data_IF_645502114229
#
_entry.id   IF_645502114229
#
_cell.length_a   1.000
_cell.length_b   1.000
_cell.length_c   1.000
_cell.angle_alpha   90.00
_cell.angle_beta   90.00
_cell.angle_gamma   90.00
#
_symmetry.space_group_name_H-M   'P 1'
#
loop_
_entity.id
_entity.type
_entity.pdbx_description
1 polymer ?
#
# COMPACT_ATOMS: atom_id res chain seq x y z
N UNK A 1 13.97 8.71 2.41
CA UNK A 1 12.69 7.84 2.22
C UNK A 1 11.98 7.89 1.54
N UNK A 2 12.03 7.37 0.17
CA UNK A 2 10.60 8.16 -1.07
C UNK A 2 9.63 6.97 -0.68
N UNK A 3 8.63 7.52 -0.19
CA UNK A 3 7.63 7.37 0.30
C UNK A 3 6.08 6.93 -0.41
N UNK A 4 6.17 7.31 -1.51
CA UNK A 4 5.04 7.93 -2.10
C UNK A 4 5.32 7.75 -3.74
N UNK A 5 5.71 8.89 -4.57
CA UNK A 5 5.26 9.05 -5.96
C UNK A 5 5.99 8.02 -6.85
N UNK A 6 6.95 6.77 -6.46
CA UNK A 6 7.49 5.35 -7.48
C UNK A 6 6.21 4.40 -7.62
N UNK A 7 5.21 4.68 -6.25
CA UNK A 7 4.40 3.18 -6.49
C UNK A 7 3.33 2.98 -7.50
N UNK A 8 3.12 4.32 -8.13
CA UNK A 8 1.62 4.13 -8.84
C UNK A 8 2.46 4.73 -10.34
N UNK A 9 3.46 4.40 -10.59
CA UNK A 9 4.23 4.13 -11.48
C UNK A 9 3.63 3.82 -12.88
N UNK A 10 3.37 1.99 -11.94
CA UNK A 10 2.95 1.08 -13.23
C UNK A 10 1.81 0.94 -12.88
N UNK A 11 0.59 1.84 -12.33
CA UNK A 11 -0.65 1.62 -12.24
C UNK A 11 -1.34 2.58 -13.53
N UNK A 12 -0.39 2.78 -14.52
CA UNK A 12 -1.18 4.03 -15.62
C UNK A 12 -1.63 5.20 -14.89
N UNK A 13 -2.42 5.73 -16.03
CA UNK A 13 -2.88 7.26 -16.05
C UNK A 13 -4.30 7.09 -15.77
N UNK A 14 -5.39 7.57 -15.08
CA UNK A 14 -6.76 7.60 -14.73
C UNK A 14 -6.81 6.61 -13.94
N UNK A 15 -6.59 6.23 -12.88
CA UNK A 15 -6.82 4.88 -11.98
C UNK A 15 -7.92 5.15 -11.18
N UNK A 16 -8.49 6.26 -10.80
CA UNK A 16 -9.66 6.44 -10.79
C UNK A 16 -10.83 6.95 -10.89
N UNK A 17 -11.98 6.41 -11.24
CA UNK A 17 -13.05 7.32 -12.11
C UNK A 17 -13.37 8.71 -11.37
N UNK A 18 -14.43 9.60 -12.61
CA UNK A 18 -14.08 10.83 -11.78
C UNK A 18 -14.90 11.41 -10.94
N UNK A 19 -15.92 10.34 -10.48
CA UNK A 19 -16.97 10.71 -9.62
C UNK A 19 -16.40 10.13 -8.26
N UNK A 20 -15.88 8.83 -8.25
CA UNK A 20 -14.88 8.66 -6.95
C UNK A 20 -13.89 9.54 -6.53
N UNK A 21 -13.07 10.17 -7.48
CA UNK A 21 -12.43 11.50 -7.16
C UNK A 21 -13.02 12.35 -6.23
N UNK A 22 -13.96 12.79 -7.26
CA UNK A 22 -15.10 13.93 -6.37
C UNK A 22 -15.18 13.91 -5.25
N UNK A 23 -15.32 12.42 -4.72
CA UNK A 23 -16.38 12.12 -3.56
C UNK A 23 -14.44 11.82 -2.84
N UNK A 24 -13.66 11.69 -3.08
CA UNK A 24 -12.78 11.65 -2.14
C UNK A 24 -12.38 13.28 -1.59
N UNK A 25 -12.52 13.69 -2.71
CA UNK A 25 -11.83 15.21 -2.74
C UNK A 25 -12.83 15.66 -1.56
N UNK A 26 -14.21 15.46 -1.32
CA UNK A 26 -15.50 16.39 -0.72
C UNK A 26 -15.10 15.35 0.87
N UNK A 27 -14.52 14.74 0.89
CA UNK A 27 -14.39 13.79 2.31
C UNK A 27 -13.17 14.46 2.88
N UNK A 28 -11.95 14.45 1.81
CA UNK A 28 -10.56 15.14 2.55
C UNK A 28 -11.06 16.17 2.93
N UNK A 29 -11.70 17.15 1.96
CA UNK A 29 -12.15 18.52 2.54
C UNK A 29 -13.41 18.59 3.76
N UNK A 30 -13.69 17.67 4.35
CA UNK A 30 -14.70 17.57 5.29
C UNK A 30 -13.65 17.33 6.30
N UNK A 31 -12.75 16.27 6.40
CA UNK A 31 -11.60 15.96 7.09
C UNK A 31 -11.05 17.06 7.98
N UNK A 32 -10.30 17.62 6.66
CA UNK A 32 -9.72 19.19 7.54
C UNK A 32 -10.51 20.08 7.98
N UNK A 33 -11.58 20.50 7.19
CA UNK A 33 -12.37 21.53 7.72
C UNK A 33 -13.07 21.11 9.15
N UNK A 34 -13.36 20.10 9.50
CA UNK A 34 -13.64 19.68 10.58
C UNK A 34 -12.40 20.07 11.66
N UNK A 35 -11.33 20.25 11.23
CA UNK A 35 -9.76 20.41 12.25
C UNK A 35 -9.49 19.31 13.39
N UNK A 36 -10.34 18.11 13.48
CA UNK A 36 -10.94 17.13 14.53
C UNK A 36 -9.53 16.58 14.14
N UNK A 37 -9.61 15.83 13.07
CA UNK A 37 -8.86 14.44 12.73
C UNK A 37 -7.16 14.53 12.33
N UNK A 38 -7.05 16.05 11.54
CA UNK A 38 -5.73 16.30 11.22
C UNK A 38 -5.06 16.81 12.41
N UNK A 39 -3.46 16.24 12.39
CA UNK A 39 -2.78 17.29 13.03
C UNK A 39 -2.51 18.58 13.15
N UNK A 40 -2.57 19.86 14.16
CA UNK A 40 -2.37 21.10 14.29
C UNK A 40 -1.58 21.55 13.29
N UNK A 41 -0.45 20.81 13.41
CA UNK A 41 0.96 22.02 13.15
C UNK A 41 0.49 21.38 11.13
N UNK A 42 -0.54 20.90 10.29
CA UNK A 42 -0.28 20.76 9.29
C UNK A 42 -1.57 21.89 8.86
N UNK A 43 -2.70 22.34 10.14
CA UNK A 43 -3.89 23.15 9.60
C UNK A 43 -3.64 24.41 9.94
N UNK A 44 -3.93 25.43 9.14
CA UNK A 44 -4.36 26.78 9.23
C UNK A 44 -5.65 26.60 9.58
N UNK A 45 -6.11 27.84 10.58
CA UNK A 45 -7.60 28.44 11.05
C UNK A 45 -7.85 29.66 9.85
N UNK A 46 -8.42 29.96 8.88
CA UNK A 46 -8.89 30.91 8.83
C UNK A 46 -10.22 31.74 9.30
N UNK A 47 -9.99 32.57 10.39
CA UNK A 47 -10.67 33.58 11.05
C UNK A 47 -11.91 34.28 9.92
N UNK A 48 -11.59 34.47 8.67
CA UNK A 48 -12.99 35.16 8.14
C UNK A 48 -13.84 33.75 7.91
N UNK A 49 -13.27 33.16 7.35
CA UNK A 49 -14.77 32.18 6.90
C UNK A 49 -14.80 31.18 7.71
N UNK A 50 -14.24 30.65 9.17
CA UNK A 50 -14.26 30.17 10.14
C UNK A 50 -13.95 28.89 9.93
N UNK A 51 -13.15 28.40 9.05
CA UNK A 51 -12.66 27.11 8.70
C UNK A 51 -11.72 26.59 8.71
N UNK A 52 -11.06 25.37 8.88
CA UNK A 52 -9.49 24.63 8.49
C UNK A 52 -9.31 24.65 7.23
N UNK A 53 -7.80 25.12 6.93
CA UNK A 53 -7.39 24.87 5.55
C UNK A 53 -6.26 23.84 5.75
N UNK A 54 -5.57 23.34 4.72
CA UNK A 54 -4.07 22.75 4.74
C UNK A 54 -2.77 23.97 4.86
N UNK A 55 -2.10 24.23 5.57
CA UNK A 55 -1.02 25.05 5.80
C UNK A 55 0.03 24.79 4.60
N UNK A 56 0.44 25.62 3.76
CA UNK A 56 0.83 25.37 1.98
C UNK A 56 2.58 25.18 2.83
N UNK A 57 3.36 25.62 3.71
CA UNK A 57 4.43 25.64 3.78
C UNK A 57 5.11 24.31 4.74
N UNK A 58 4.16 23.65 5.16
CA UNK A 58 4.02 22.16 5.97
C UNK A 58 3.66 21.19 5.06
N UNK A 59 2.83 21.51 4.07
CA UNK A 59 2.78 20.10 3.49
C UNK A 59 3.86 20.84 2.50
N UNK A 60 4.03 21.54 1.29
CA UNK A 60 4.96 21.65 0.66
C UNK A 60 6.59 20.97 0.99
N UNK A 61 6.80 21.39 2.19
CA UNK A 61 8.21 20.87 3.23
C UNK A 61 7.82 18.99 3.00
N UNK A 62 6.47 18.57 3.66
CA UNK A 62 6.40 17.06 4.01
C UNK A 62 6.17 16.72 2.41
N UNK A 63 6.09 17.12 1.38
CA UNK A 63 6.19 16.61 -0.53
C UNK A 63 7.23 17.07 -0.60
N UNK A 64 7.86 17.84 -0.75
CA UNK A 64 9.24 17.51 -0.73
C UNK A 64 10.26 16.61 -0.65
N UNK A 65 9.97 15.97 0.81
CA UNK A 65 10.68 15.43 1.67
C UNK A 65 10.50 13.97 1.70
N UNK A 66 9.15 13.23 2.00
CA UNK A 66 8.79 12.50 1.72
C UNK A 66 8.05 11.79 0.38
N UNK A 67 7.50 12.71 -0.56
CA UNK A 67 7.16 12.03 -1.82
C UNK A 67 8.09 12.51 -2.96
N UNK A 68 9.07 13.58 -2.75
CA UNK A 68 10.12 14.05 -3.71
C UNK A 68 9.79 15.22 -4.53
N UNK A 69 8.34 15.44 -4.38
CA UNK A 69 7.76 17.31 -5.08
C UNK A 69 7.06 18.08 -4.59
N UNK A 70 6.71 19.04 -4.62
CA UNK A 70 6.04 20.04 -4.05
C UNK A 70 4.28 19.55 -4.54
N UNK A 71 3.52 19.49 -3.42
CA UNK A 71 1.94 18.52 -3.23
C UNK A 71 1.61 20.30 -3.70
N UNK A 72 1.78 21.24 -3.54
CA UNK A 72 0.62 22.46 -3.20
C UNK A 72 0.64 22.73 -4.46
N UNK A 73 1.41 22.65 -5.52
CA UNK A 73 1.65 23.30 -7.08
C UNK A 73 0.23 22.44 -7.58
N UNK A 74 0.09 21.62 -7.15
CA UNK A 74 -1.27 21.02 -7.56
C UNK A 74 -2.81 20.34 -6.96
N UNK A 75 -2.14 21.48 -5.36
CA UNK A 75 -3.92 21.49 -4.68
C UNK A 75 -3.77 23.20 -4.27
N UNK A 76 -5.33 23.59 -4.52
CA UNK A 76 -5.41 24.68 -3.26
C UNK A 76 -6.01 24.36 -2.18
N UNK A 77 -4.81 24.45 -1.24
CA UNK A 77 -4.84 24.01 0.07
C UNK A 77 -5.91 24.96 0.81
N UNK A 78 -6.22 25.82 0.62
CA UNK A 78 -7.68 26.64 1.10
C UNK A 78 -9.05 25.96 0.84
N UNK A 79 -9.01 26.04 -0.38
CA UNK A 79 -10.28 25.26 -1.39
C UNK A 79 -10.37 23.50 -1.03
N UNK A 80 -9.30 23.54 -0.98
CA UNK A 80 -8.98 21.65 -0.98
C UNK A 80 -9.60 21.66 -2.75
N UNK A 81 -9.54 22.38 -3.84
CA UNK A 81 -9.69 21.98 -4.78
C UNK A 81 -8.44 21.72 -5.42
N UNK A 82 -8.55 20.71 -6.88
CA UNK A 82 -7.23 20.81 -7.07
C UNK A 82 -7.04 21.68 -8.97
N UNK A 83 -5.75 22.00 -8.72
CA UNK A 83 -5.51 22.78 -9.94
C UNK A 83 -4.76 22.14 -11.03
N UNK A 84 -5.22 22.35 -12.32
CA UNK A 84 -4.90 22.04 -13.40
C UNK A 84 -4.89 20.59 -13.67
N UNK A 85 -4.12 20.08 -13.96
CA UNK A 85 -3.70 18.59 -14.26
C UNK A 85 -3.16 17.82 -13.31
N UNK A 86 -4.03 17.19 -12.35
CA UNK A 86 -4.04 16.51 -11.21
C UNK A 86 -4.51 15.13 -11.39
N UNK A 87 -2.89 14.51 -11.53
CA UNK A 87 -3.36 13.02 -11.15
C UNK A 87 -3.77 12.42 -10.07
N UNK A 88 -4.34 11.04 -10.28
CA UNK A 88 -5.06 10.42 -9.01
C UNK A 88 -3.57 9.79 -8.28
N UNK A 89 -2.58 9.58 -8.90
CA UNK A 89 -1.18 9.43 -8.01
C UNK A 89 -0.95 10.19 -7.31
N UNK A 90 -1.31 11.85 -7.19
CA UNK A 90 -1.36 12.80 -6.35
C UNK A 90 -2.34 12.86 -5.48
N UNK A 91 -2.97 12.44 -6.04
CA UNK A 91 -4.70 12.38 -4.81
C UNK A 91 -4.26 11.29 -3.93
N UNK A 92 -4.01 10.15 -4.57
CA UNK A 92 -3.34 8.72 -3.24
C UNK A 92 -1.95 9.42 -2.63
N UNK A 93 -1.26 10.23 -3.20
CA UNK A 93 -0.04 10.16 -1.66
C UNK A 93 -1.01 11.54 -0.96
N UNK A 94 -1.59 12.49 -1.60
CA UNK A 94 -2.40 13.25 -0.44
C UNK A 94 -3.16 12.66 0.05
N UNK A 95 -3.65 11.67 0.10
CA UNK A 95 -4.80 11.03 0.98
C UNK A 95 -3.99 9.90 1.88
N UNK A 96 -2.81 9.21 1.64
CA UNK A 96 -1.73 8.72 2.42
C UNK A 96 -1.14 9.29 3.63
N UNK A 97 -0.45 11.19 2.98
CA UNK A 97 -0.41 11.52 4.04
C UNK A 97 -1.52 11.73 5.31
N UNK A 98 -2.01 12.17 4.76
CA UNK A 98 -3.11 12.83 5.80
C UNK A 98 -3.87 11.55 6.76
N UNK A 99 -3.87 9.85 6.17
CA UNK A 99 -3.89 8.94 6.67
C UNK A 99 -2.78 9.02 8.10
N UNK A 100 -1.34 9.03 7.74
CA UNK A 100 -0.32 8.98 8.26
C UNK A 100 -0.51 10.31 9.88
N UNK A 101 -0.74 11.60 9.02
CA UNK A 101 -1.13 12.94 10.22
C UNK A 101 -2.65 12.55 10.50
N UNK A 102 -3.71 12.01 10.82
CA UNK A 102 -4.12 11.72 11.08
C UNK A 102 -4.24 11.76 12.62
N UNK A 103 -4.74 12.05 13.41
CA UNK A 103 -5.12 11.67 14.89
C UNK A 103 -5.47 10.64 15.01
N UNK A 104 -4.27 10.01 15.74
CA UNK A 104 -4.42 8.60 16.26
C UNK A 104 -6.03 7.77 16.83
N UNK A 105 -7.07 8.58 17.06
CA UNK A 105 -8.20 8.23 17.80
C UNK A 105 -9.14 8.91 17.00
N UNK A 106 -8.74 9.05 15.19
CA UNK A 106 -9.49 9.31 14.13
C UNK A 106 -9.00 8.61 13.27
N UNK A 107 -8.17 8.24 13.46
CA UNK A 107 -7.83 7.14 12.31
C UNK A 107 -8.04 6.47 11.47
N UNK A 108 -8.88 5.16 12.47
CA UNK A 108 -9.56 4.40 11.82
C UNK A 108 -11.46 5.08 11.64
N UNK A 109 -11.85 5.69 11.91
CA UNK A 109 -12.87 6.46 11.24
C UNK A 109 -12.92 7.02 9.81
N UNK A 110 -11.49 7.82 9.55
CA UNK A 110 -11.29 8.17 8.05
C UNK A 110 -11.00 7.09 7.11
N UNK A 111 -9.50 6.11 7.75
CA UNK A 111 -10.06 5.04 6.82
C UNK A 111 -11.44 4.47 6.26
N UNK A 112 -12.18 4.26 7.38
CA UNK A 112 -13.65 3.49 7.23
C UNK A 112 -14.59 4.58 6.06
N UNK A 113 -14.41 5.82 6.47
CA UNK A 113 -14.64 6.68 5.43
C UNK A 113 -14.31 6.55 3.87
N UNK A 114 -13.14 6.59 3.52
CA UNK A 114 -12.56 6.38 2.31
C UNK A 114 -13.17 4.73 1.74
N UNK A 115 -12.75 4.18 2.60
CA UNK A 115 -12.67 2.41 2.27
C UNK A 115 -14.40 2.18 1.90
N UNK A 116 -15.46 2.76 2.46
CA UNK A 116 -16.98 3.04 2.11
C UNK A 116 -17.00 3.38 0.95
N UNK A 117 -16.19 4.17 0.33
CA UNK A 117 -16.00 5.42 -1.18
C UNK A 117 -15.73 4.36 -2.30
N UNK A 118 -14.82 3.50 -1.85
CA UNK A 118 -14.48 2.12 -2.55
C UNK A 118 -15.33 1.15 -2.93
N UNK A 119 -15.65 1.06 -1.65
CA UNK A 119 -17.03 -0.10 -1.99
C UNK A 119 -18.20 -0.04 -2.81
N UNK A 120 -18.60 1.47 -2.10
CA UNK A 120 -19.75 1.52 -2.85
C UNK A 120 -20.13 2.20 -4.53
N UNK A 121 -18.67 2.37 -4.92
CA UNK A 121 -17.99 1.97 -6.22
C UNK A 121 -17.43 1.41 -6.84
N UNK A 122 -17.71 0.21 -5.93
CA UNK A 122 -16.93 -1.02 -6.73
C UNK A 122 -15.21 -1.17 -6.87
N UNK A 123 -14.65 -0.18 -6.22
CA UNK A 123 -13.32 -0.02 -6.93
C UNK A 123 -12.54 -0.79 -6.33
N UNK A 124 -11.44 -1.41 -6.85
CA UNK A 124 -10.40 -2.47 -6.56
C UNK A 124 -9.42 -1.89 -5.68
N UNK A 125 -9.79 -1.16 -4.53
CA UNK A 125 -8.60 -0.14 -3.91
C UNK A 125 -8.64 -0.83 -2.41
N UNK A 126 -7.85 -0.61 -1.36
CA UNK A 126 -7.52 -1.16 -0.04
C UNK A 126 -6.76 -0.48 0.75
N UNK A 127 -6.96 -0.12 2.10
CA UNK A 127 -5.96 0.82 2.70
C UNK A 127 -5.72 -0.47 3.67
N UNK A 128 -4.09 0.10 3.63
CA UNK A 128 -3.68 -1.10 4.81
C UNK A 128 -2.67 -0.16 5.84
N UNK A 129 -3.24 -0.16 6.86
CA UNK A 129 -2.38 0.92 7.85
C UNK A 129 -2.81 2.03 6.98
N UNK A 130 -1.75 2.41 5.97
CA UNK A 130 -1.69 4.08 5.86
C UNK A 130 -1.49 4.22 4.48
N UNK A 131 -1.24 2.60 3.80
CA UNK A 131 -1.16 2.76 2.51
C UNK A 131 -2.19 2.57 1.55
N UNK A 132 -2.36 2.85 0.49
CA UNK A 132 -3.38 2.63 -0.67
C UNK A 132 -2.78 1.87 -1.76
N UNK A 133 -3.62 0.40 -2.20
CA UNK A 133 -2.76 -0.66 -2.97
C UNK A 133 -4.03 -1.08 -3.82
N UNK A 134 -4.08 -1.03 -4.94
CA UNK A 134 -5.04 -1.63 -6.09
C UNK A 134 -5.41 -3.19 -5.48
N UNK A 135 -6.57 -3.46 -5.19
CA UNK A 135 -6.45 -4.99 -5.22
C UNK A 135 -6.78 -5.38 -6.46
N UNK A 136 -6.01 -5.59 -7.68
CA UNK A 136 -6.24 -5.79 -9.24
C UNK A 136 -5.70 -7.16 -9.37
N UNK A 137 -5.71 -7.60 -10.31
CA UNK A 137 -5.56 -8.73 -11.25
C UNK A 137 -3.78 -8.57 -11.58
N UNK A 138 -3.01 -7.55 -11.19
CA UNK A 138 -1.73 -7.10 -11.23
C UNK A 138 -1.08 -8.31 -10.28
N UNK A 139 -1.91 -8.49 -8.87
CA UNK A 139 -0.98 -9.61 -7.89
C UNK A 139 -0.47 -8.10 -6.96
N UNK A 140 0.78 -9.04 -6.79
CA UNK A 140 2.02 -8.78 -6.17
C UNK A 140 2.93 -7.11 -6.21
N UNK A 141 2.33 -6.77 -7.59
CA UNK A 141 3.15 -5.65 -8.05
C UNK A 141 3.09 -4.33 -7.20
N UNK A 142 1.80 -3.84 -7.06
CA UNK A 142 1.25 -2.67 -6.15
C UNK A 142 2.20 -2.74 -4.67
N UNK A 143 2.33 -3.79 -3.98
CA UNK A 143 2.78 -4.24 -2.83
C UNK A 143 4.56 -4.25 -2.68
N UNK A 144 5.34 -4.75 -4.00
CA UNK A 144 6.65 -5.48 -4.42
C UNK A 144 7.91 -4.24 -3.22
N UNK A 145 7.12 -3.05 -3.80
CA UNK A 145 8.59 -2.25 -2.87
C UNK A 145 8.29 -2.11 -1.82
N UNK A 146 6.96 -2.73 -0.75
CA UNK A 146 6.92 -2.68 0.42
C UNK A 146 7.69 -4.07 0.90
N UNK A 147 8.13 -5.13 0.08
CA UNK A 147 7.77 -6.09 0.86
C UNK A 147 9.95 -6.48 1.93
N UNK A 148 9.00 -6.73 2.91
CA UNK A 148 10.15 -6.43 4.29
C UNK A 148 11.57 -7.51 3.54
N UNK A 149 11.23 -8.68 3.53
CA UNK A 149 12.64 -9.21 3.31
C UNK A 149 12.98 -8.97 1.73
N UNK A 150 14.45 -8.32 1.85
CA UNK A 150 14.96 -8.15 0.37
C UNK A 150 15.43 -9.19 -0.72
N UNK A 151 15.58 -10.68 0.09
CA UNK A 151 15.56 -11.88 -0.92
C UNK A 151 13.87 -11.97 -1.68
N UNK A 152 13.00 -11.87 -1.10
CA UNK A 152 11.48 -12.02 -1.61
C UNK A 152 10.98 -11.09 -2.57
N UNK A 153 11.37 -9.67 -2.21
CA UNK A 153 11.22 -8.93 -2.70
C UNK A 153 12.14 -8.59 -4.37
N UNK A 154 13.17 -9.23 -4.26
CA UNK A 154 14.54 -9.27 -5.52
C UNK A 154 13.72 -10.41 -6.49
N UNK A 155 13.36 -11.80 -5.18
CA UNK A 155 12.65 -13.01 -6.49
C UNK A 155 11.49 -12.42 -7.41
N UNK A 156 10.12 -11.97 -6.43
CA UNK A 156 9.28 -11.09 -6.90
C UNK A 156 9.57 -10.62 -8.16
N UNK A 157 10.28 -9.26 -7.82
CA UNK A 157 11.03 -8.88 -9.03
C UNK A 157 11.43 -9.02 -10.23
N UNK A 158 12.04 -10.19 -9.94
CA UNK A 158 12.58 -11.05 -11.07
C UNK A 158 11.28 -11.91 -11.84
N UNK A 159 10.39 -12.19 -11.17
CA UNK A 159 9.56 -13.22 -11.82
C UNK A 159 8.44 -12.11 -12.61
N UNK A 160 8.43 -10.83 -12.43
CA UNK A 160 7.64 -10.12 -13.00
C UNK A 160 8.51 -9.28 -14.33
N UNK A 161 9.54 -9.45 -14.24
CA UNK A 161 10.65 -9.25 -14.81
C UNK A 161 10.87 -10.40 -16.49
N UNK A 162 10.47 -11.51 -15.95
CA UNK A 162 10.67 -12.82 -16.91
C UNK A 162 9.10 -12.51 -17.57
N UNK A 163 7.84 -12.48 -17.11
CA UNK A 163 6.87 -12.09 -17.46
C UNK A 163 6.78 -10.99 -18.42
N UNK A 164 6.98 -9.89 -18.25
CA UNK A 164 7.66 -8.98 -19.28
C UNK A 164 8.14 -8.75 -20.90
N UNK A 165 9.10 -10.30 -20.46
CA UNK A 165 9.89 -9.78 -21.89
C UNK A 165 10.59 -11.10 -22.05
N UNK A 166 9.70 -11.95 -23.19
CA UNK A 166 9.54 -12.65 -23.76
C UNK A 166 9.71 -13.97 -22.70
N UNK A 167 8.61 -14.36 -22.24
CA UNK A 167 8.59 -14.98 -21.00
C UNK A 167 8.95 -16.77 -21.14
N UNK A 168 10.27 -17.10 -20.43
CA UNK A 168 10.32 -18.06 -20.14
C UNK A 168 10.23 -19.01 -19.11
N UNK A 169 8.92 -20.00 -19.60
CA UNK A 169 8.17 -20.54 -18.48
C UNK A 169 8.63 -21.57 -17.47
N UNK A 170 9.93 -22.02 -18.29
CA UNK A 170 10.73 -22.65 -17.40
C UNK A 170 11.33 -21.90 -16.46
N UNK A 171 11.88 -20.86 -16.62
CA UNK A 171 12.62 -19.81 -15.55
C UNK A 171 11.24 -19.46 -14.84
N UNK A 172 10.28 -19.04 -15.37
CA UNK A 172 8.94 -18.52 -14.25
C UNK A 172 8.56 -19.37 -13.48
N UNK A 173 8.31 -21.16 -13.64
CA UNK A 173 8.23 -21.88 -12.93
C UNK A 173 9.14 -22.23 -11.90
N UNK A 174 10.31 -22.01 -12.07
CA UNK A 174 11.64 -21.78 -11.31
C UNK A 174 11.70 -21.10 -10.07
N UNK A 175 11.33 -19.80 -10.91
CA UNK A 175 11.13 -18.18 -9.70
C UNK A 175 10.11 -18.69 -8.97
N UNK A 176 8.70 -18.93 -9.37
CA UNK A 176 7.72 -19.36 -8.80
C UNK A 176 7.39 -20.11 -7.84
N UNK A 177 8.07 -21.32 -7.71
CA UNK A 177 8.38 -22.57 -6.80
C UNK A 177 8.96 -21.88 -5.71
N UNK A 178 10.07 -21.29 -5.93
CA UNK A 178 11.44 -20.90 -5.37
C UNK A 178 10.54 -19.16 -4.16
N UNK A 179 9.55 -18.78 -4.99
CA UNK A 179 9.06 -17.71 -4.13
C UNK A 179 8.20 -18.37 -3.18
N UNK A 180 7.21 -19.51 -3.60
CA UNK A 180 6.33 -20.37 -2.93
C UNK A 180 6.74 -21.11 -1.63
N UNK A 181 8.33 -21.54 -1.81
CA UNK A 181 8.86 -22.21 -0.59
C UNK A 181 9.47 -21.35 0.30
N UNK A 182 10.03 -19.93 -0.12
CA UNK A 182 10.44 -18.45 0.99
C UNK A 182 8.98 -18.47 1.89
N UNK A 183 8.09 -18.31 1.19
CA UNK A 183 6.66 -18.12 1.76
C UNK A 183 6.11 -18.75 2.68
N UNK A 184 6.52 -20.53 2.45
CA UNK A 184 5.80 -21.31 3.15
C UNK A 184 6.42 -22.29 3.69
N UNK A 185 8.03 -22.13 4.28
CA UNK A 185 9.12 -22.42 4.70
C UNK A 185 9.60 -21.70 5.94
N UNK A 186 9.57 -22.10 6.85
CA UNK A 186 10.53 -21.53 8.02
C UNK A 186 11.49 -21.56 7.75
N UNK A 187 12.21 -19.90 8.52
CA UNK A 187 13.68 -20.30 8.43
C UNK A 187 14.20 -21.17 9.48
N UNK A 188 15.27 -21.50 8.67
CA UNK A 188 16.28 -22.86 9.12
C UNK A 188 16.35 -22.79 10.63
N UNK A 189 15.82 -21.48 11.36
CA UNK A 189 16.55 -21.87 12.72
C UNK A 189 15.51 -21.70 13.58
N UNK A 190 14.02 -21.72 12.85
CA UNK A 190 13.17 -21.86 13.50
C UNK A 190 11.56 -23.03 13.15
N UNK A 191 12.33 -24.54 13.66
CA UNK A 191 11.22 -25.47 13.72
C UNK A 191 10.99 -26.16 12.67
N UNK A 192 10.15 -26.73 12.55
CA UNK A 192 8.66 -27.68 11.32
C UNK A 192 8.73 -26.62 10.37
N UNK A 193 9.05 -27.11 9.23
CA UNK A 193 8.41 -26.36 8.38
C UNK A 193 7.13 -26.84 8.08
N UNK A 194 6.43 -27.92 8.58
CA UNK A 194 5.50 -28.64 7.82
C UNK A 194 4.00 -27.77 8.80
N UNK A 195 4.76 -27.72 10.20
CA UNK A 195 4.06 -26.87 10.92
C UNK A 195 3.68 -25.63 10.92
N UNK A 196 4.85 -25.01 10.45
CA UNK A 196 5.05 -23.18 9.91
C UNK A 196 3.75 -23.37 8.60
N UNK A 197 3.76 -24.01 7.85
CA UNK A 197 3.01 -24.09 6.77
C UNK A 197 1.47 -23.88 7.35
N UNK A 198 1.02 -25.08 8.14
CA UNK A 198 -0.45 -25.20 8.63
C UNK A 198 -0.60 -24.09 9.14
N UNK A 199 0.31 -23.12 9.98
CA UNK A 199 0.04 -22.14 10.90
C UNK A 199 -0.48 -21.07 9.47
N UNK A 200 -0.06 -20.91 8.87
CA UNK A 200 0.48 -19.78 8.02
C UNK A 200 -1.05 -19.91 7.39
N UNK A 201 -1.42 -21.27 6.82
CA UNK A 201 -3.08 -21.53 5.76
C UNK A 201 -4.13 -21.33 7.01
N UNK A 202 -3.85 -21.76 8.20
CA UNK A 202 -4.77 -20.94 9.28
C UNK A 202 -5.35 -19.58 9.29
N UNK A 203 -4.04 -19.22 9.87
CA UNK A 203 -4.45 -17.34 9.40
C UNK A 203 -4.43 -17.13 8.76
N UNK A 204 -4.50 -17.23 7.43
CA UNK A 204 -4.96 -16.95 5.81
C UNK A 204 -6.56 -17.11 5.80
N UNK A 205 -7.13 -18.49 6.52
CA UNK A 205 -8.20 -18.78 6.28
C UNK A 205 -8.98 -17.82 7.25
N UNK A 206 -8.35 -17.77 8.23
CA UNK A 206 -9.12 -16.84 9.69
C UNK A 206 -9.46 -15.22 9.09
N UNK A 207 -8.79 -15.04 7.24
CA UNK A 207 -8.88 -13.54 7.06
C UNK A 207 -10.12 -13.74 6.05
N UNK A 208 -10.88 -15.18 5.82
CA UNK A 208 -11.20 -15.15 4.50
C UNK A 208 -12.31 -16.05 4.57
N UNK A 209 -12.65 -16.21 5.97
CA UNK A 209 -13.86 -16.98 6.14
C UNK A 209 -14.24 -17.13 7.99
N UNK A 210 -15.26 -17.38 8.16
CA UNK A 210 -15.92 -17.24 9.45
C UNK A 210 -15.63 -18.53 9.78
N UNK A 211 -15.30 -18.25 11.31
CA UNK A 211 -14.63 -19.76 12.55
C UNK A 211 -15.43 -20.80 12.15
N UNK A 212 -16.57 -21.03 12.20
CA UNK A 212 -17.01 -22.82 11.42
C UNK A 212 -15.90 -23.21 10.39
N UNK A 213 -15.76 -22.45 9.51
CA UNK A 213 -14.92 -23.18 8.25
C UNK A 213 -13.79 -22.92 8.31
N UNK A 214 -13.00 -21.93 9.25
CA UNK A 214 -11.56 -21.96 9.03
C UNK A 214 -10.86 -23.06 9.13
N UNK A 215 -10.59 -24.37 9.48
CA UNK A 215 -10.50 -25.44 9.49
C UNK A 215 -10.62 -26.63 7.98
N UNK A 216 -11.57 -26.48 7.58
CA UNK A 216 -11.98 -26.60 6.43
C UNK A 216 -11.20 -26.21 5.18
N UNK A 217 -11.18 -24.27 5.71
CA UNK A 217 -10.36 -23.63 4.35
C UNK A 217 -8.72 -23.87 4.62
N UNK A 218 -8.46 -24.03 5.93
CA UNK A 218 -7.15 -24.04 6.09
C UNK A 218 -6.68 -25.23 5.64
N UNK A 219 -7.37 -26.49 5.64
CA UNK A 219 -7.20 -28.26 5.17
C UNK A 219 -6.54 -27.56 3.47
N UNK A 220 -7.57 -27.16 3.31
CA UNK A 220 -7.99 -27.10 1.64
C UNK A 220 -6.30 -25.90 1.03
N UNK A 221 -6.42 -24.87 1.85
CA UNK A 221 -5.61 -23.81 1.76
C UNK A 221 -3.99 -24.98 1.82
N UNK A 222 -3.25 -26.02 2.73
CA UNK A 222 -2.34 -26.28 3.18
C UNK A 222 -2.09 -27.62 1.79
N UNK A 223 -3.34 -28.48 1.73
CA UNK A 223 -3.27 -29.12 0.69
C UNK A 223 -2.87 -29.10 -1.02
N UNK A 224 -3.79 -27.55 -1.06
CA UNK A 224 -3.27 -26.74 -2.69
C UNK A 224 -1.97 -26.53 -2.46
N UNK A 225 -1.05 -25.72 -1.08
CA UNK A 225 0.13 -25.47 -1.12
C UNK A 225 1.03 -26.81 -1.17
N UNK A 226 0.79 -27.67 -0.74
CA UNK A 226 1.66 -29.26 -0.58
C UNK A 226 1.22 -29.84 -2.16
N UNK A 227 0.41 -29.73 -2.92
CA UNK A 227 0.47 -30.02 -4.42
C UNK A 227 1.17 -29.17 -5.21
N UNK A 228 1.23 -27.88 -5.00
CA UNK A 228 2.00 -26.80 -5.81
C UNK A 228 3.59 -27.19 -5.57
N UNK A 229 3.86 -27.63 -4.21
CA UNK A 229 5.49 -27.70 -4.00
C UNK A 229 5.35 -29.36 -4.52
N UNK A 230 4.89 -30.27 -4.47
CA UNK A 230 5.59 -31.78 -5.00
C UNK A 230 5.23 -31.32 -6.13
N UNK A 231 4.52 -31.10 -7.28
CA UNK A 231 4.19 -30.80 -8.67
C UNK A 231 5.72 -29.65 -9.23
N UNK A 232 5.90 -28.92 -8.34
CA UNK A 232 7.20 -27.84 -8.32
C UNK A 232 8.35 -28.89 -8.36
N UNK A 233 8.56 -29.91 -7.54
CA UNK A 233 9.57 -30.68 -6.99
C UNK A 233 10.02 -31.94 -8.33
N UNK A 234 8.37 -31.79 -9.03
CA UNK A 234 8.89 -33.38 -9.93
C UNK A 234 9.03 -32.63 -11.23
N UNK A 235 8.43 -31.35 -11.47
CA UNK A 235 9.05 -30.73 -12.41
C UNK A 235 10.49 -30.38 -13.00
N UNK A 236 11.12 -29.87 -11.46
CA UNK A 236 12.16 -29.15 -11.25
C UNK A 236 12.91 -29.84 -10.29
N UNK A 237 14.31 -30.27 -10.42
CA UNK A 237 15.35 -30.77 -9.42
C UNK A 237 15.51 -29.74 -8.13
N UNK A 238 15.14 -29.05 -7.61
CA UNK A 238 14.68 -27.68 -7.05
C UNK A 238 15.74 -28.03 -5.61
N UNK A 239 15.87 -29.39 -5.44
CA UNK A 239 17.08 -30.19 -4.96
C UNK A 239 18.28 -30.70 -5.97
N UNK A 240 19.32 -30.36 -5.81
CA UNK A 240 20.55 -31.02 -6.71
C UNK A 240 20.53 -32.26 -6.37
N UNK A 241 19.07 -33.39 -6.01
CA UNK A 241 20.13 -35.13 -5.72
C UNK A 241 18.33 -35.76 -6.30
N UNK A 242 17.73 -35.65 -6.70
CA UNK A 242 16.52 -36.44 -7.14
C UNK A 242 17.05 -36.83 -9.02
N UNK A 243 16.72 -38.25 -9.15
CA UNK A 243 16.89 -38.81 -10.35
C UNK A 243 16.18 -38.34 -10.99
N UNK A 244 14.72 -37.58 -10.75
CA UNK A 244 12.90 -38.32 -11.44
C UNK A 244 12.26 -36.67 -11.42
N UNK A 245 13.32 -35.67 -12.21
CA UNK A 245 12.70 -34.73 -12.83
C UNK A 245 11.93 -34.99 -13.93
N UNK A 246 11.07 -35.35 -14.44
CA UNK A 246 10.00 -35.23 -15.65
C UNK A 246 10.22 -34.56 -16.42
N UNK A 247 11.04 -34.84 -17.52
CA UNK A 247 10.61 -33.91 -18.76
C UNK A 247 10.06 -33.68 -19.28
N UNK A 248 9.04 -31.85 -19.55
CA UNK A 248 8.16 -31.90 -19.87
C UNK A 248 8.51 -30.55 -21.07
N UNK A 249 7.77 -31.59 -22.03
CA UNK A 249 8.03 -30.57 -23.83
C UNK A 249 7.45 -29.24 -24.39
N UNK A 250 6.15 -29.40 -23.05
CA UNK A 250 4.76 -28.25 -23.30
C UNK A 250 5.07 -27.29 -22.00
N UNK A 251 5.37 -26.27 -22.81
CA UNK A 251 5.59 -24.78 -22.40
C UNK A 251 4.27 -24.32 -21.14
N UNK A 252 3.24 -24.65 -21.55
CA UNK A 252 2.12 -24.02 -21.18
C UNK A 252 2.04 -24.65 -19.71
N UNK A 253 2.82 -26.17 -19.38
CA UNK A 253 2.91 -26.88 -18.01
C UNK A 253 3.31 -25.82 -17.39
N UNK A 254 4.74 -25.81 -17.47
CA UNK A 254 5.24 -24.63 -16.65
C UNK A 254 5.16 -23.56 -16.74
N UNK A 255 3.80 -22.69 -17.52
CA UNK A 255 3.16 -21.72 -17.46
C UNK A 255 2.13 -21.60 -16.11
N UNK A 256 1.55 -22.66 -16.31
CA UNK A 256 0.69 -23.18 -15.19
C UNK A 256 1.17 -23.40 -13.73
N UNK A 257 2.15 -24.07 -13.51
CA UNK A 257 2.99 -24.03 -12.26
C UNK A 257 3.33 -22.76 -11.98
N UNK A 258 3.92 -21.81 -12.91
CA UNK A 258 4.54 -20.61 -12.66
C UNK A 258 3.69 -19.93 -11.99
N UNK A 259 2.49 -19.82 -12.41
CA UNK A 259 1.04 -18.71 -12.12
C UNK A 259 0.51 -19.75 -10.60
N UNK A 260 0.07 -20.94 -10.47
CA UNK A 260 -0.40 -21.48 -9.59
C UNK A 260 0.48 -20.89 -8.35
N UNK A 261 1.95 -21.05 -8.34
CA UNK A 261 2.61 -20.90 -7.48
C UNK A 261 2.98 -19.67 -6.74
N UNK A 262 2.49 -18.73 -7.84
CA UNK A 262 2.33 -17.26 -7.60
C UNK A 262 1.68 -16.80 -6.63
N UNK A 263 0.12 -17.24 -7.41
CA UNK A 263 -1.21 -17.15 -6.79
C UNK A 263 -1.24 -17.60 -5.55
N UNK A 264 -0.35 -18.55 -4.67
CA UNK A 264 -1.17 -18.99 -3.35
C UNK A 264 -0.03 -18.10 -2.81
N UNK A 265 1.35 -18.04 -3.12
CA UNK A 265 2.09 -16.56 -2.66
C UNK A 265 1.49 -15.46 -2.63
N UNK A 266 0.80 -14.99 -3.18
CA UNK A 266 -0.11 -13.57 -3.73
C UNK A 266 -1.19 -13.48 -2.50
N UNK A 267 -1.81 -14.49 -2.80
CA UNK A 267 -3.13 -15.24 -1.48
C UNK A 267 -2.39 -15.36 -0.14
N UNK A 268 -1.15 -15.46 0.34
CA UNK A 268 -0.55 -14.91 1.74
C UNK A 268 -0.32 -13.91 2.15
N UNK A 269 0.47 -13.44 1.32
CA UNK A 269 0.94 -12.10 1.44
C UNK A 269 -0.09 -11.06 1.20
N UNK A 270 -1.27 -11.04 0.22
CA UNK A 270 -2.23 -9.96 1.10
C UNK A 270 -2.90 -10.05 1.81
N UNK A 271 -3.09 -11.11 2.07
CA UNK A 271 -4.40 -12.02 3.31
C UNK A 271 -3.38 -11.54 5.14
N UNK A 272 -2.18 -11.48 5.13
CA UNK A 272 -1.43 -11.29 5.92
C UNK A 272 -0.44 -10.18 5.84
N UNK A 273 -0.52 -8.80 5.42
CA UNK A 273 0.01 -7.82 4.90
C UNK A 273 1.15 -7.67 6.12
N UNK A 274 0.58 -7.80 7.22
CA UNK A 274 1.75 -7.46 8.51
C UNK A 274 2.39 -8.17 8.45
N UNK A 275 2.51 -9.16 8.18
CA UNK A 275 3.72 -10.25 8.20
C UNK A 275 4.59 -9.76 6.58
N UNK A 276 4.28 -10.12 5.79
CA UNK A 276 5.01 -10.08 4.68
C UNK A 276 5.63 -8.15 4.10
N UNK A 277 4.81 -7.25 4.73
CA UNK A 277 4.95 -6.13 4.19
C UNK A 277 5.40 -5.08 5.41
N UNK A 278 7.22 -4.41 5.05
CA UNK A 278 6.84 -3.17 5.64
C UNK A 278 6.46 -2.27 5.85
N UNK A 279 5.84 -2.06 7.09
CA UNK A 279 4.79 -0.82 7.34
C UNK A 279 5.64 -0.20 8.68
N UNK A 280 6.12 0.65 8.70
CA UNK A 280 6.39 1.53 9.24
C UNK A 280 4.63 1.93 10.02
N UNK A 281 4.45 1.94 11.47
CA UNK A 281 3.28 2.23 11.91
C UNK A 281 2.80 3.73 11.61
N UNK A 282 1.76 4.42 11.42
CA UNK A 282 1.35 5.87 10.63
C UNK A 282 1.93 6.37 12.25
N UNK A 283 1.75 6.18 13.27
CA UNK A 283 2.10 6.74 14.12
C UNK A 283 3.86 6.99 14.56
N UNK A 284 4.23 5.77 14.51
CA UNK A 284 5.88 5.64 14.35
C UNK A 284 6.43 6.71 13.24
N UNK A 285 5.54 6.14 11.93
CA UNK A 285 6.33 7.51 11.06
C UNK A 285 5.74 9.15 11.21
N UNK A 286 4.85 9.40 11.57
CA UNK A 286 4.58 10.99 12.38
C UNK A 286 5.77 11.25 13.34
N UNK A 287 5.81 9.69 14.25
CA UNK A 287 6.80 10.60 15.89
C UNK A 287 8.33 10.37 15.09
N UNK A 288 8.33 9.82 14.02
CA UNK A 288 10.11 10.18 13.60
C UNK A 288 9.96 11.48 12.72
N UNK A 289 8.87 11.60 11.92
CA UNK A 289 8.90 13.01 11.14
C UNK A 289 8.82 14.21 12.10
N UNK A 290 8.11 14.21 13.23
CA UNK A 290 7.73 15.38 13.84
C UNK A 290 9.19 15.47 14.44
N UNK A 291 9.71 14.40 15.22
CA UNK A 291 11.32 14.32 16.09
C UNK A 291 12.40 14.87 14.80
N UNK A 292 12.29 14.00 13.33
CA UNK A 292 13.53 14.21 12.56
C UNK A 292 13.83 16.19 12.47
N UNK A 293 12.42 17.00 12.85
CA UNK A 293 12.46 17.97 11.50
C UNK A 293 11.64 18.87 12.76
N UNK A 294 12.23 18.51 14.36
CA UNK A 294 11.62 19.51 15.87
C UNK A 294 10.30 20.33 15.59
N UNK A 295 9.18 19.65 14.93
CA UNK A 295 7.53 19.94 15.03
C UNK A 295 7.49 20.04 16.48
N UNK A 296 6.69 20.93 16.95
CA UNK A 296 5.37 20.59 17.54
C UNK A 296 4.53 20.13 16.77
N UNK A 297 3.12 18.69 17.35
CA UNK A 297 2.10 18.51 16.77
C UNK A 297 1.28 19.78 17.35
N UNK A 298 1.30 20.56 18.33
CA UNK A 298 0.28 21.34 18.96
C UNK A 298 0.72 22.47 18.08
N UNK A 299 1.44 23.34 17.46
CA UNK A 299 1.64 24.60 16.76
C UNK A 299 0.21 24.94 15.81
N UNK A 300 -0.01 25.63 16.46
CA UNK A 300 -1.24 26.44 15.87
C UNK A 300 -1.19 27.69 14.71
N UNK A 301 -1.41 27.42 13.48
CA UNK A 301 -1.31 28.74 12.34
C UNK A 301 -2.33 29.19 12.62
N UNK A 302 -2.69 30.57 13.00
CA UNK A 302 -3.74 31.66 12.28
C UNK A 302 -4.02 32.54 11.43
N UNK A 303 -4.80 32.37 10.53
CA UNK A 303 -5.07 33.90 9.58
C UNK A 303 -5.72 34.57 10.23
N UNK A 304 -5.06 35.99 10.72
CA UNK A 304 -5.34 37.22 10.90
C UNK A 304 -6.03 37.26 9.96
N UNK A 305 -7.05 38.51 10.29
CA UNK A 305 -8.33 39.49 9.27
C UNK A 305 -6.82 40.19 8.52
N UNK A 306 -6.66 40.52 7.40
CA UNK A 306 -6.24 41.67 6.58
C UNK A 306 -6.38 43.01 7.48
N UNK A 307 -5.13 43.73 8.18
CA UNK A 307 -5.39 44.87 8.29
C UNK A 307 -5.36 45.61 6.78
N UNK A 308 -6.26 46.38 6.24
CA UNK A 308 -6.50 46.91 5.18
C UNK A 308 -5.49 48.08 5.64
N UNK A 309 -4.40 48.20 5.55
CA UNK A 309 -3.56 49.55 5.26
C UNK A 309 -4.11 50.02 4.65
N UNK A 310 -4.64 51.22 4.68
CA UNK A 310 -5.14 52.20 3.70
C UNK A 310 -4.12 52.91 3.61
N UNK A 311 -3.58 53.51 1.67
CA UNK A 311 -2.06 53.88 1.60
C UNK A 311 -2.26 55.22 2.48
N UNK A 312 -3.40 55.32 3.31
CA UNK A 312 -3.20 56.63 4.04
C UNK A 312 -2.90 56.38 5.18
N UNK A 313 -2.04 55.26 6.18
CA UNK A 313 -1.75 55.11 7.26
C UNK A 313 -0.29 55.06 7.20
N UNK A 314 0.47 55.36 5.80
CA UNK A 314 2.14 54.97 6.00
C UNK A 314 2.33 56.33 5.90
N UNK A 315 3.07 56.59 7.30
CA UNK A 315 4.11 57.70 7.34
C UNK A 315 4.80 58.11 6.45
N UNK A 316 4.83 58.87 5.92
CA UNK A 316 5.97 59.62 4.75
C UNK A 316 7.01 60.20 5.10
#
# INVERSE_FOLDING_TARGET
MELFSKRYKQLGENIVESNVAVRLQKEIKYIIENGDYIERFLLLYDKNDKIFCLQDDSLKDLGMREIGYDITQNINTSSISFLGLFSDKQLFDLLELLIIFCKNDKREDFVNRIVRIFREENMPFVIHKWMLYKKDTTGLRSVLPFIKSNLLKNKLEEFYAVNNQNPNYQVMAQVGAGLLQMVFSSDKEQGDTKKYCENLCKEVALKWTDDKHVEVLADLLSTTVKNAKDLSNQIFNIRHTDQYAIPVDNPNFYKLVAWDCVAIVELAILSLPEKFISTDDPESMKNNYLSSYKLDKDTEWIILEKENTAIADIPF
#
